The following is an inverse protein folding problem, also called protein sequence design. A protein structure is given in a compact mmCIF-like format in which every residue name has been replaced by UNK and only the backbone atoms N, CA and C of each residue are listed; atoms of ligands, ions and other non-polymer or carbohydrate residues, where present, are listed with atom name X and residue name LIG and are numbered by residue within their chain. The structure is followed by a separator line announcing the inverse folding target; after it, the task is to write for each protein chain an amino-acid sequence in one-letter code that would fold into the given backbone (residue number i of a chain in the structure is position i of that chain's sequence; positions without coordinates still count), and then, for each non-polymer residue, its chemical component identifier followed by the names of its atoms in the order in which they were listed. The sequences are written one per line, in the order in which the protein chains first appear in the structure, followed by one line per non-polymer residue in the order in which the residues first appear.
data_IF_230545187979
#
_entry.id   IF_230545187979
#
_cell.length_a   1.000
_cell.length_b   1.000
_cell.length_c   1.000
_cell.angle_alpha   90.00
_cell.angle_beta   90.00
_cell.angle_gamma   90.00
#
_symmetry.space_group_name_H-M   'P 1'
#
loop_
_entity.id
_entity.type
_entity.pdbx_description
1 polymer ?
#
# COMPACT_ATOMS: atom_id res chain seq x y z
N UNK A 1 -22.82 -0.22 1.15
CA UNK A 1 -22.32 1.42 0.94
C UNK A 1 -20.62 1.47 0.59
N UNK A 2 -20.24 2.40 -0.19
CA UNK A 2 -18.97 2.12 -0.58
C UNK A 2 -18.13 2.92 0.63
N UNK A 3 -17.41 2.08 1.13
CA UNK A 3 -16.45 2.65 2.09
C UNK A 3 -14.95 2.89 1.70
N UNK A 4 -14.39 3.58 2.69
CA UNK A 4 -13.07 4.72 2.65
C UNK A 4 -12.17 3.10 2.22
N UNK A 5 -11.14 3.67 1.23
CA UNK A 5 -10.01 2.70 0.28
C UNK A 5 -9.52 1.82 1.11
N UNK A 6 -9.31 1.64 2.50
CA UNK A 6 -8.87 0.29 3.48
C UNK A 6 -9.80 -0.55 4.16
N UNK A 7 -11.24 -0.58 3.30
CA UNK A 7 -12.13 -1.08 3.28
C UNK A 7 -12.72 -1.62 2.44
N UNK A 8 -14.25 -2.05 2.51
CA UNK A 8 -14.97 -3.18 1.15
C UNK A 8 -15.13 -2.24 0.49
N UNK A 9 -15.71 -2.22 -0.91
CA UNK A 9 -16.10 -1.70 -1.60
C UNK A 9 -17.44 -2.47 -2.17
N UNK A 10 -18.35 -1.74 -2.25
CA UNK A 10 -19.50 -2.68 -3.68
C UNK A 10 -19.10 -3.27 -4.34
N UNK A 11 -19.46 -4.75 -4.89
CA UNK A 11 -19.24 -5.28 -6.16
C UNK A 11 -20.06 -5.17 -7.20
N UNK A 12 -18.96 -4.41 -8.07
CA UNK A 12 -20.14 -4.18 -9.41
C UNK A 12 -18.95 -4.15 -10.39
N UNK A 13 -19.76 -4.93 -11.73
CA UNK A 13 -19.98 -5.11 -12.98
C UNK A 13 -19.00 -5.96 -12.89
N UNK A 14 -18.97 -7.42 -12.44
CA UNK A 14 -18.54 -8.53 -12.36
C UNK A 14 -18.81 -9.31 -13.29
N UNK A 15 -18.07 -10.03 -14.28
CA UNK A 15 -18.19 -11.02 -15.00
C UNK A 15 -17.73 -12.57 -15.06
N UNK A 16 -18.71 -13.69 -14.53
CA UNK A 16 -17.95 -15.05 -14.22
C UNK A 16 -18.79 -15.33 -15.51
N UNK A 17 -17.70 -16.13 -16.49
CA UNK A 17 -18.23 -16.83 -17.47
C UNK A 17 -17.20 -17.93 -17.99
N UNK A 18 -17.93 -18.96 -18.70
CA UNK A 18 -17.50 -20.14 -19.25
C UNK A 18 -16.16 -20.31 -18.47
N UNK A 19 -16.82 -20.42 -17.37
CA UNK A 19 -15.89 -21.34 -16.13
C UNK A 19 -16.00 -22.87 -15.95
N UNK A 20 -15.54 -23.49 -15.46
CA UNK A 20 -15.73 -24.96 -15.29
C UNK A 20 -15.15 -25.20 -13.35
N UNK A 21 -16.26 -25.60 -12.57
CA UNK A 21 -15.92 -25.93 -11.31
C UNK A 21 -15.95 -27.19 -10.62
N UNK A 22 -15.14 -27.63 -10.55
CA UNK A 22 -14.70 -29.50 -10.28
C UNK A 22 -14.64 -29.53 -9.01
N UNK A 23 -15.36 -30.25 -8.21
CA UNK A 23 -15.25 -31.05 -6.63
C UNK A 23 -14.74 -29.74 -5.92
N UNK A 24 -15.51 -28.66 -5.91
CA UNK A 24 -15.37 -27.38 -5.09
C UNK A 24 -16.64 -27.29 -3.76
N UNK A 25 -15.54 -26.93 -2.57
CA UNK A 25 -16.52 -27.30 -1.76
C UNK A 25 -17.71 -26.12 -1.62
N UNK A 26 -17.93 -24.53 -1.45
CA UNK A 26 -18.96 -23.89 -1.54
C UNK A 26 -17.84 -23.14 -2.92
N UNK A 27 -19.35 -22.18 -3.25
CA UNK A 27 -19.33 -20.91 -3.97
C UNK A 27 -20.20 -19.95 -3.92
N UNK A 28 -20.19 -19.28 -3.17
CA UNK A 28 -20.44 -18.20 -2.42
C UNK A 28 -20.67 -16.97 -2.88
N UNK A 29 -22.00 -16.17 -2.57
CA UNK A 29 -22.53 -14.93 -3.03
C UNK A 29 -23.20 -14.48 -2.29
N UNK A 30 -22.74 -12.83 -2.15
CA UNK A 30 -23.22 -11.93 -1.19
C UNK A 30 -22.94 -12.10 0.18
N UNK A 31 -21.69 -12.71 0.16
CA UNK A 31 -21.05 -12.72 1.33
C UNK A 31 -20.84 -11.00 1.83
N UNK A 32 -20.74 -11.05 2.98
CA UNK A 32 -20.30 -9.21 4.23
C UNK A 32 -21.49 -8.56 4.31
N UNK A 33 -22.72 -8.57 4.35
CA UNK A 33 -23.76 -7.53 4.48
C UNK A 33 -23.81 -7.17 6.24
N UNK A 34 -23.44 -6.15 6.79
CA UNK A 34 -24.31 -5.83 8.00
C UNK A 34 -24.66 -4.52 8.11
N UNK A 35 -24.45 -3.69 9.51
CA UNK A 35 -25.05 -2.14 9.23
C UNK A 35 -24.65 -1.26 8.18
N UNK A 36 -23.51 -1.79 8.20
CA UNK A 36 -22.64 -0.70 7.19
C UNK A 36 -22.90 -0.37 5.64
N UNK A 37 -22.29 -2.06 5.53
CA UNK A 37 -22.35 -2.69 3.98
C UNK A 37 -23.87 -3.53 3.68
N UNK A 38 -24.70 -2.56 3.26
CA UNK A 38 -25.98 -2.49 2.85
C UNK A 38 -26.18 -2.49 1.39
N UNK A 39 -25.49 -2.86 0.33
CA UNK A 39 -25.35 -2.43 -0.90
C UNK A 39 -25.56 -4.15 -1.59
N UNK A 40 -26.53 -4.56 -2.30
CA UNK A 40 -26.28 -5.73 -2.74
C UNK A 40 -24.91 -5.72 -4.29
N UNK A 41 -24.51 -6.57 -4.43
CA UNK A 41 -23.98 -6.86 -5.89
C UNK A 41 -24.81 -6.23 -6.59
N UNK A 42 -24.25 -5.07 -8.07
CA UNK A 42 -24.48 -4.36 -8.89
C UNK A 42 -23.76 -5.38 -10.42
N UNK A 43 -24.67 -5.44 -11.48
CA UNK A 43 -24.17 -5.42 -12.77
C UNK A 43 -23.64 -6.69 -12.55
N UNK A 44 -23.23 -7.83 -11.44
CA UNK A 44 -22.70 -9.22 -11.28
C UNK A 44 -23.56 -10.14 -12.27
N UNK A 45 -22.64 -10.64 -13.19
CA UNK A 45 -23.05 -11.63 -13.96
C UNK A 45 -22.46 -13.51 -13.83
N UNK A 46 -23.11 -14.37 -13.87
CA UNK A 46 -22.54 -15.44 -13.66
C UNK A 46 -23.23 -16.48 -15.07
N UNK A 47 -22.22 -16.83 -15.93
CA UNK A 47 -23.27 -17.34 -17.03
C UNK A 47 -22.45 -18.62 -17.92
N UNK A 48 -23.22 -18.93 -18.73
CA UNK A 48 -22.26 -20.52 -19.32
C UNK A 48 -21.04 -20.65 -18.27
N UNK A 49 -21.52 -21.23 -16.81
CA UNK A 49 -20.58 -22.01 -16.32
C UNK A 49 -20.52 -23.77 -16.51
N UNK A 50 -19.77 -24.23 -16.00
CA UNK A 50 -20.03 -25.50 -15.68
C UNK A 50 -19.68 -26.14 -14.04
N UNK A 51 -20.62 -26.77 -13.30
CA UNK A 51 -20.54 -26.82 -12.10
C UNK A 51 -20.42 -28.35 -12.12
N UNK A 52 -19.43 -29.38 -11.87
CA UNK A 52 -19.91 -30.88 -11.39
C UNK A 52 -18.93 -31.05 -9.82
N UNK A 53 -20.13 -31.13 -8.71
CA UNK A 53 -20.22 -31.82 -7.82
C UNK A 53 -21.00 -32.64 -7.17
N UNK A 54 -21.02 -33.39 -7.39
CA UNK A 54 -21.69 -34.54 -6.79
C UNK A 54 -21.99 -34.86 -5.27
N UNK A 55 -20.72 -33.99 -4.32
CA UNK A 55 -21.42 -33.93 -2.94
C UNK A 55 -22.38 -33.22 -2.19
N UNK A 56 -22.61 -31.96 -3.38
CA UNK A 56 -23.69 -30.90 -3.04
C UNK A 56 -24.61 -31.25 -3.47
N UNK A 57 -26.01 -30.54 -2.94
CA UNK A 57 -27.34 -30.37 -3.49
C UNK A 57 -27.87 -29.27 -4.26
N UNK A 58 -26.90 -28.60 -4.15
CA UNK A 58 -27.22 -26.96 -4.72
C UNK A 58 -25.90 -26.68 -5.36
N UNK A 59 -25.78 -25.75 -6.30
CA UNK A 59 -24.86 -25.36 -7.01
C UNK A 59 -23.79 -24.36 -6.59
N UNK A 60 -24.74 -23.41 -5.18
CA UNK A 60 -24.18 -21.85 -4.69
C UNK A 60 -24.66 -21.71 -3.49
N UNK A 61 -24.38 -20.56 -2.72
CA UNK A 61 -24.94 -20.85 -1.64
C UNK A 61 -25.08 -19.37 -1.37
N UNK A 62 -26.35 -18.52 -1.65
CA UNK A 62 -26.63 -16.79 -1.01
C UNK A 62 -26.44 -16.92 0.18
N UNK A 63 -25.47 -15.88 0.75
CA UNK A 63 -25.11 -15.77 2.42
C UNK A 63 -26.53 -14.56 2.54
N UNK A 64 -26.26 -13.32 2.01
CA UNK A 64 -26.82 -12.97 2.05
C UNK A 64 -27.68 -12.19 0.94
N UNK A 65 -27.28 -11.22 0.29
CA UNK A 65 -27.94 -10.36 -0.99
C UNK A 65 -27.50 -10.93 -2.13
N UNK A 66 -27.99 -11.32 -2.85
CA UNK A 66 -27.99 -11.56 -4.64
C UNK A 66 -28.64 -10.99 -5.63
N UNK A 67 -29.47 -9.82 -4.91
CA UNK A 67 -30.38 -9.10 -5.93
C UNK A 67 -29.86 -8.75 -7.68
N UNK A 68 -28.46 -7.87 -7.01
CA UNK A 68 -28.06 -7.91 -8.61
C UNK A 68 -26.86 -8.62 -9.32
N UNK A 69 -27.22 -9.98 -9.35
CA UNK A 69 -26.99 -11.44 -9.64
C UNK A 69 -27.43 -11.90 -10.51
N UNK A 70 -27.28 -11.75 -11.53
CA UNK A 70 -28.18 -11.98 -13.14
C UNK A 70 -27.09 -13.78 -13.55
N UNK A 71 -28.03 -14.59 -12.90
CA UNK A 71 -27.34 -16.32 -13.47
C UNK A 71 -28.31 -17.00 -15.00
N UNK A 72 -27.63 -17.34 -15.95
CA UNK A 72 -27.94 -17.77 -16.81
C UNK A 72 -26.81 -18.44 -17.47
N UNK A 73 -27.80 -20.15 -18.15
CA UNK A 73 -27.08 -20.95 -19.37
C UNK A 73 -25.96 -21.49 -18.57
N UNK A 74 -26.02 -21.84 -17.10
CA UNK A 74 -24.91 -22.68 -16.20
C UNK A 74 -25.67 -23.96 -16.01
N UNK A 75 -24.50 -25.27 -16.58
CA UNK A 75 -25.00 -26.25 -16.32
C UNK A 75 -24.35 -26.94 -14.73
N UNK A 76 -25.15 -27.52 -14.17
CA UNK A 76 -24.89 -28.43 -13.17
C UNK A 76 -25.16 -29.91 -13.17
N UNK A 77 -24.22 -30.65 -12.39
CA UNK A 77 -24.09 -31.99 -12.09
C UNK A 77 -23.63 -32.36 -10.79
N UNK A 78 -25.15 -32.15 -9.91
CA UNK A 78 -25.09 -32.32 -8.67
C UNK A 78 -24.90 -33.62 -7.87
N UNK A 79 -25.25 -34.01 -6.56
CA UNK A 79 -25.74 -34.87 -6.22
C UNK A 79 -27.58 -35.26 -6.49
N UNK A 80 -27.89 -34.02 -6.79
CA UNK A 80 -29.52 -34.62 -7.32
C UNK A 80 -29.74 -33.40 -7.89
N UNK A 81 -30.87 -33.81 -8.89
CA UNK A 81 -30.92 -32.88 -10.21
C UNK A 81 -31.83 -31.89 -9.28
N UNK A 82 -31.35 -30.73 -10.03
CA UNK A 82 -31.47 -28.86 -9.85
C UNK A 82 -31.49 -28.46 -10.54
N UNK A 83 -33.12 -27.55 -11.10
CA UNK A 83 -33.62 -26.64 -11.52
C UNK A 83 -33.75 -25.17 -10.57
N UNK A 84 -33.47 -24.10 -11.11
CA UNK A 84 -33.81 -22.90 -10.96
C UNK A 84 -33.22 -21.77 -12.37
N UNK A 85 -33.90 -20.84 -12.08
CA UNK A 85 -33.45 -19.90 -13.19
C UNK A 85 -32.33 -19.63 -13.67
N UNK A 86 -31.61 -19.79 -14.55
CA UNK A 86 -29.92 -19.76 -14.74
C UNK A 86 -29.18 -20.92 -15.10
N UNK A 87 -29.84 -21.53 -13.94
CA UNK A 87 -29.41 -23.33 -14.28
C UNK A 87 -29.63 -24.87 -14.69
N UNK A 88 -29.34 -25.14 -15.49
CA UNK A 88 -29.90 -26.50 -16.01
C UNK A 88 -28.90 -27.81 -15.80
N UNK A 89 -29.75 -28.86 -14.76
CA UNK A 89 -28.58 -30.51 -14.84
C UNK A 89 -28.62 -30.80 -15.89
N UNK A 90 -27.72 -31.31 -16.35
CA UNK A 90 -26.78 -31.75 -17.32
C UNK A 90 -26.09 -32.52 -17.15
N UNK A 91 -25.84 -34.04 -17.34
CA UNK A 91 -24.57 -34.96 -17.46
C UNK A 91 -23.29 -34.36 -18.18
N UNK A 92 -22.41 -33.41 -17.77
CA UNK A 92 -21.55 -32.92 -18.29
C UNK A 92 -20.29 -34.03 -17.95
N UNK A 93 -19.26 -33.89 -19.31
CA UNK A 93 -18.35 -34.64 -19.25
C UNK A 93 -17.52 -33.65 -18.39
N UNK A 94 -16.73 -34.50 -16.62
CA UNK A 94 -15.83 -33.72 -16.25
C UNK A 94 -14.50 -33.47 -17.57
N UNK A 95 -14.05 -31.88 -17.86
CA UNK A 95 -12.88 -31.89 -18.24
C UNK A 95 -11.42 -32.67 -18.16
N UNK A 96 -11.12 -33.15 -18.77
CA UNK A 96 -9.67 -33.51 -18.37
C UNK A 96 -8.76 -32.75 -18.45
N UNK A 97 -8.16 -32.29 -17.34
CA UNK A 97 -6.87 -31.19 -17.31
C UNK A 97 -5.72 -31.47 -18.21
N UNK A 98 -5.75 -30.66 -19.26
CA UNK A 98 -4.34 -30.75 -19.74
C UNK A 98 -3.51 -30.86 -18.88
N UNK A 99 -2.63 -31.53 -19.12
CA UNK A 99 -1.12 -31.83 -18.55
C UNK A 99 -0.78 -30.25 -18.20
N UNK A 100 0.05 -29.90 -16.85
CA UNK A 100 0.13 -28.75 -16.35
C UNK A 100 1.19 -27.90 -17.25
N UNK A 101 1.78 -28.15 -18.52
CA UNK A 101 2.30 -27.24 -19.72
C UNK A 101 1.45 -26.79 -20.07
N UNK A 102 0.39 -27.30 -20.50
CA UNK A 102 -0.74 -26.82 -22.01
C UNK A 102 -1.67 -26.11 -21.06
N UNK A 103 -1.84 -25.87 -19.71
CA UNK A 103 -2.62 -24.97 -18.87
C UNK A 103 -1.55 -23.66 -18.64
N UNK A 104 -0.76 -23.86 -18.42
CA UNK A 104 0.15 -22.29 -18.39
C UNK A 104 0.50 -21.74 -19.90
N UNK A 105 0.18 -22.49 -20.68
CA UNK A 105 0.36 -21.55 -22.10
C UNK A 105 -0.08 -20.80 -22.81
N UNK A 106 -1.84 -21.02 -22.34
CA UNK A 106 -3.05 -20.37 -23.38
C UNK A 106 -4.12 -19.75 -22.00
N UNK A 107 -4.10 -20.29 -20.68
CA UNK A 107 -4.76 -19.99 -19.63
C UNK A 107 -3.91 -18.52 -18.10
N UNK A 108 -4.72 -17.67 -17.78
CA UNK A 108 -4.19 -17.44 -17.13
C UNK A 108 -4.08 -15.88 -17.19
N UNK A 109 -3.85 -15.06 -16.74
CA UNK A 109 -3.70 -13.09 -17.10
C UNK A 109 -3.25 -13.51 -17.86
N UNK A 110 -3.32 -12.65 -18.98
CA UNK A 110 -2.45 -12.68 -20.00
C UNK A 110 -1.44 -11.22 -20.02
N UNK A 111 -1.71 -10.52 -19.01
CA UNK A 111 -0.85 -9.43 -18.56
C UNK A 111 0.29 -10.25 -17.42
N UNK A 112 0.21 -10.97 -16.92
CA UNK A 112 1.53 -11.85 -16.52
C UNK A 112 2.04 -12.85 -16.72
N UNK A 113 1.91 -13.17 -18.14
CA UNK A 113 2.79 -13.52 -19.26
C UNK A 113 3.09 -13.08 -20.17
N UNK A 114 3.17 -11.50 -19.83
CA UNK A 114 3.83 -10.73 -21.21
C UNK A 114 4.34 -9.59 -19.94
N UNK A 115 4.68 -9.98 -18.72
CA UNK A 115 5.93 -9.04 -17.95
C UNK A 115 7.35 -9.01 -18.31
N UNK A 116 7.35 -9.83 -19.45
CA UNK A 116 8.89 -9.71 -20.11
C UNK A 116 8.69 -8.55 -21.31
N UNK A 117 7.58 -8.24 -21.94
CA UNK A 117 7.51 -7.03 -22.65
C UNK A 117 7.12 -5.95 -21.94
N UNK A 118 8.72 -4.83 -21.34
CA UNK A 118 8.47 -3.78 -20.94
C UNK A 118 7.23 -3.26 -21.87
N UNK A 119 6.68 -2.33 -21.26
CA UNK A 119 5.70 -1.77 -22.32
C UNK A 119 6.69 -0.45 -22.92
N UNK A 120 6.80 -0.27 -24.70
CA UNK A 120 7.97 0.60 -24.66
C UNK A 120 7.64 1.81 -23.83
N UNK A 121 8.89 2.61 -23.24
CA UNK A 121 8.57 3.63 -22.46
C UNK A 121 7.67 4.00 -23.01
N UNK A 122 6.37 4.78 -22.13
CA UNK A 122 5.86 5.94 -22.37
C UNK A 122 6.85 7.53 -22.10
N UNK A 123 6.92 7.91 -23.35
CA UNK A 123 7.33 9.01 -23.34
C UNK A 123 6.34 9.88 -22.39
N UNK A 124 7.09 10.29 -21.32
CA UNK A 124 6.69 11.13 -20.47
C UNK A 124 7.40 12.71 -20.68
N UNK A 125 6.38 13.30 -20.84
CA UNK A 125 6.87 14.86 -20.47
C UNK A 125 7.76 14.96 -19.40
N UNK A 126 8.91 15.83 -19.94
CA UNK A 126 10.03 16.22 -18.92
C UNK A 126 9.93 17.42 -18.70
N UNK A 127 10.31 18.00 -17.56
CA UNK A 127 9.94 19.27 -17.04
C UNK A 127 11.22 19.51 -15.77
N UNK A 128 12.23 20.37 -16.95
CA UNK A 128 13.77 20.52 -16.16
C UNK A 128 13.22 21.92 -15.46
N UNK A 129 13.53 21.83 -14.44
CA UNK A 129 13.15 22.90 -13.01
C UNK A 129 14.50 23.33 -12.38
N UNK A 130 14.08 24.90 -12.37
CA UNK A 130 15.73 25.69 -11.40
C UNK A 130 15.46 25.89 -10.24
N UNK A 131 16.35 26.37 -9.63
CA UNK A 131 16.06 26.34 -8.18
C UNK A 131 15.48 27.93 -8.61
N UNK A 132 14.70 28.39 -7.81
CA UNK A 132 13.51 29.91 -7.72
C UNK A 132 12.63 29.48 -8.23
N UNK A 133 12.49 28.70 -9.44
CA UNK A 133 10.91 28.48 -10.06
C UNK A 133 9.87 28.13 -8.68
N UNK A 134 8.69 28.13 -8.91
CA UNK A 134 7.42 27.77 -7.71
C UNK A 134 7.22 26.04 -8.31
N UNK A 135 8.13 25.39 -7.47
CA UNK A 135 7.77 23.89 -7.86
C UNK A 135 6.18 23.64 -7.79
N UNK A 136 4.91 24.25 -6.64
CA UNK A 136 3.99 23.88 -6.65
C UNK A 136 3.34 23.87 -8.42
N UNK A 137 3.69 25.24 -8.57
CA UNK A 137 2.90 25.36 -10.12
C UNK A 137 3.14 24.55 -11.66
N UNK A 138 4.29 24.07 -11.42
CA UNK A 138 4.92 23.28 -12.04
C UNK A 138 4.53 21.59 -11.88
N UNK A 139 4.08 21.30 -10.64
CA UNK A 139 3.32 19.86 -10.34
C UNK A 139 1.93 20.04 -10.83
N UNK A 140 1.51 21.32 -10.46
CA UNK A 140 -0.14 21.42 -10.70
C UNK A 140 -0.32 21.33 -12.40
N UNK A 141 0.65 22.43 -12.92
CA UNK A 141 0.50 22.51 -14.63
C UNK A 141 1.13 20.77 -14.96
N UNK A 142 1.76 19.45 -14.82
CA UNK A 142 2.49 18.77 -14.99
C UNK A 142 1.42 17.79 -16.01
N UNK A 143 1.76 17.01 -16.73
CA UNK A 143 0.61 16.26 -17.62
C UNK A 143 1.02 15.35 -16.08
N UNK A 144 -0.36 14.35 -15.94
CA UNK A 144 -0.29 12.33 -15.46
C UNK A 144 0.56 12.12 -16.09
N UNK A 145 1.61 11.13 -15.28
CA UNK A 145 2.81 10.75 -15.76
C UNK A 145 3.96 11.15 -15.89
N UNK A 146 4.04 12.73 -16.11
CA UNK A 146 4.84 13.65 -16.55
C UNK A 146 6.01 13.30 -15.17
N UNK A 147 7.30 13.70 -15.48
CA UNK A 147 8.39 14.01 -15.22
C UNK A 147 8.91 15.03 -14.69
N UNK A 148 9.12 15.44 -13.52
CA UNK A 148 9.77 16.92 -12.86
C UNK A 148 11.23 16.81 -12.61
N UNK A 149 12.32 17.36 -13.24
CA UNK A 149 13.85 17.60 -13.59
C UNK A 149 14.58 18.04 -12.33
N UNK A 150 14.36 18.31 -11.20
CA UNK A 150 15.75 18.98 -10.45
C UNK A 150 16.46 19.51 -10.62
N UNK A 151 17.21 20.43 -10.91
CA UNK A 151 18.15 20.82 -10.87
C UNK A 151 18.92 20.63 -9.42
N UNK A 152 20.47 20.50 -9.28
CA UNK A 152 21.39 21.05 -8.32
C UNK A 152 21.00 22.59 -7.48
N UNK A 153 20.31 22.63 -6.18
CA UNK A 153 20.07 23.52 -5.48
C UNK A 153 18.98 23.87 -4.69
N UNK A 154 18.36 24.78 -4.24
CA UNK A 154 17.57 24.69 -2.46
C UNK A 154 16.11 25.41 -3.22
N UNK A 155 15.05 24.79 -2.87
CA UNK A 155 13.81 25.52 -3.49
C UNK A 155 12.94 24.90 -1.82
N UNK A 156 12.75 26.56 -1.62
CA UNK A 156 12.27 26.82 -0.60
C UNK A 156 10.41 26.60 -0.64
N UNK A 157 9.35 25.58 0.08
CA UNK A 157 8.14 25.20 0.42
C UNK A 157 7.84 26.16 1.60
N UNK A 158 6.65 26.60 1.13
CA UNK A 158 5.89 27.33 2.10
C UNK A 158 4.58 26.81 2.28
N UNK A 159 3.64 25.91 1.29
CA UNK A 159 2.49 25.13 1.55
C UNK A 159 2.88 24.00 0.89
N UNK A 160 1.94 22.87 1.32
CA UNK A 160 2.04 21.47 0.81
C UNK A 160 2.07 21.94 -0.66
N UNK A 161 2.85 21.37 -1.61
CA UNK A 161 2.85 20.93 -2.65
C UNK A 161 1.48 19.37 -2.92
N UNK A 162 0.73 19.05 -3.85
CA UNK A 162 -0.57 18.18 -4.32
C UNK A 162 0.22 17.22 -5.30
N UNK A 163 0.12 16.19 -5.01
CA UNK A 163 0.20 15.02 -5.99
C UNK A 163 -1.17 14.51 -6.34
N UNK A 164 -2.29 15.06 -7.07
CA UNK A 164 -3.58 14.63 -6.86
C UNK A 164 -3.44 13.57 -8.21
N UNK A 165 -2.29 13.51 -9.33
CA UNK A 165 -2.11 12.47 -10.62
C UNK A 165 -0.75 12.05 -10.33
N UNK A 166 -0.32 10.49 -11.04
CA UNK A 166 0.47 9.90 -11.47
C UNK A 166 1.36 10.97 -11.86
N UNK A 167 3.03 10.99 -10.81
CA UNK A 167 3.62 12.28 -11.16
C UNK A 167 5.30 11.45 -10.94
N UNK A 168 6.22 11.53 -11.25
CA UNK A 168 7.40 11.44 -10.65
C UNK A 168 8.37 13.07 -10.46
N UNK A 169 9.30 12.79 -9.48
CA UNK A 169 10.13 13.93 -8.78
C UNK A 169 11.15 13.70 -8.82
N UNK A 170 12.59 13.71 -9.47
CA UNK A 170 13.81 13.27 -9.34
C UNK A 170 14.84 14.68 -9.48
N UNK A 171 16.20 14.26 -8.63
CA UNK A 171 17.16 15.17 -9.35
C UNK A 171 17.62 15.07 -10.65
N UNK A 172 18.41 15.95 -11.36
CA UNK A 172 18.85 15.57 -12.34
C UNK A 172 20.21 14.64 -11.97
N UNK A 173 20.94 14.99 -11.39
CA UNK A 173 22.02 14.19 -11.03
C UNK A 173 22.08 13.79 -9.94
N UNK A 174 21.95 12.45 -9.24
CA UNK A 174 21.80 11.94 -8.49
C UNK A 174 22.75 11.78 -7.27
N UNK A 175 24.12 12.25 -7.52
CA UNK A 175 25.27 12.39 -7.04
C UNK A 175 25.41 14.23 -6.53
N UNK A 176 24.46 15.02 -6.71
CA UNK A 176 24.15 16.32 -6.14
C UNK A 176 22.77 16.82 -5.84
N UNK A 177 22.33 16.18 -4.83
CA UNK A 177 20.54 15.67 -4.68
C UNK A 177 20.38 17.42 -4.37
N UNK A 178 19.08 18.26 -4.73
CA UNK A 178 18.39 19.29 -4.91
C UNK A 178 17.88 19.23 -3.32
N UNK A 179 17.90 20.29 -2.95
CA UNK A 179 17.65 20.44 -1.27
C UNK A 179 15.95 21.27 -1.47
N UNK A 180 14.82 20.34 -1.10
CA UNK A 180 13.88 20.58 -0.64
C UNK A 180 13.38 21.29 0.54
N UNK A 181 13.18 22.51 0.78
CA UNK A 181 13.56 22.78 2.12
C UNK A 181 12.25 23.61 2.64
N UNK A 182 11.98 23.44 3.91
CA UNK A 182 10.59 24.21 4.58
C UNK A 182 10.76 25.46 4.83
N UNK A 183 9.79 26.17 4.60
CA UNK A 183 9.87 27.68 4.30
C UNK A 183 8.58 28.49 5.06
N UNK A 184 7.68 27.84 5.36
CA UNK A 184 6.37 28.16 5.83
C UNK A 184 6.25 29.00 7.30
N UNK A 185 5.25 29.89 7.13
CA UNK A 185 5.22 30.38 8.64
C UNK A 185 4.44 30.07 9.64
N UNK A 186 3.54 28.75 8.88
CA UNK A 186 2.87 28.09 9.72
C UNK A 186 2.94 26.20 9.41
N UNK A 187 3.38 25.70 10.42
CA UNK A 187 3.71 24.50 10.28
C UNK A 187 2.67 23.47 9.19
N UNK A 188 3.36 23.10 7.99
CA UNK A 188 2.35 22.66 7.08
C UNK A 188 3.13 21.42 6.36
N UNK A 189 2.46 20.50 5.72
CA UNK A 189 3.36 19.10 4.88
C UNK A 189 4.11 19.68 4.18
N UNK A 190 5.43 19.12 3.51
CA UNK A 190 6.40 19.27 2.59
C UNK A 190 5.09 18.91 1.13
N UNK A 191 5.03 17.92 0.81
CA UNK A 191 4.22 16.59 0.25
C UNK A 191 2.83 16.54 0.66
N UNK A 192 1.61 16.99 0.01
CA UNK A 192 0.68 15.80 0.04
C UNK A 192 0.26 15.08 -1.16
N UNK A 193 0.00 13.65 -0.87
CA UNK A 193 -0.77 12.50 -1.91
C UNK A 193 -1.91 12.67 -1.48
N UNK A 194 -2.45 13.10 -2.69
CA UNK A 194 -4.19 12.94 -2.59
C UNK A 194 -4.98 12.30 -3.74
N UNK A 195 -6.27 12.20 -3.18
CA UNK A 195 -6.88 10.83 -4.66
C UNK A 195 -6.16 10.99 -6.06
N UNK A 196 -6.23 9.66 -6.49
CA UNK A 196 -5.30 10.05 -7.67
C UNK A 196 -4.17 9.70 -7.92
N UNK A 197 -3.09 10.37 -6.54
CA UNK A 197 -1.71 10.30 -6.68
C UNK A 197 -1.23 8.85 -6.92
N UNK A 198 0.08 9.05 -7.71
CA UNK A 198 1.23 7.97 -7.49
C UNK A 198 2.54 8.80 -7.91
N UNK A 199 3.09 8.81 -6.72
CA UNK A 199 4.36 9.07 -6.37
C UNK A 199 5.56 8.45 -6.70
N UNK A 200 6.29 8.91 -7.57
CA UNK A 200 7.48 8.39 -7.73
C UNK A 200 8.69 9.69 -7.20
N UNK A 201 9.72 9.60 -6.08
CA UNK A 201 10.53 10.43 -5.85
C UNK A 201 11.60 10.27 -5.41
N UNK A 202 12.90 10.76 -5.91
CA UNK A 202 14.21 9.70 -6.26
C UNK A 202 15.41 11.01 -6.11
N UNK A 203 16.18 10.91 -5.47
CA UNK A 203 17.82 11.54 -5.34
C UNK A 203 17.08 12.58 -4.89
N UNK A 204 16.37 12.96 -3.39
CA UNK A 204 15.68 14.45 -3.40
C UNK A 204 16.38 14.68 -1.53
N UNK A 205 16.80 15.26 -1.18
CA UNK A 205 17.15 15.68 0.11
C UNK A 205 16.13 17.01 0.70
N UNK A 206 14.76 16.45 1.55
CA UNK A 206 13.95 16.87 2.12
C UNK A 206 14.61 17.76 3.55
N UNK A 207 14.34 18.55 3.88
CA UNK A 207 14.64 19.41 5.76
C UNK A 207 13.45 20.18 5.76
N UNK A 208 13.12 19.53 7.42
CA UNK A 208 11.66 19.77 7.33
C UNK A 208 12.54 21.30 8.58
N UNK A 209 13.31 21.68 8.61
CA UNK A 209 14.04 22.45 9.80
C UNK A 209 13.58 22.88 11.06
N UNK A 210 14.62 22.54 12.36
CA UNK A 210 14.76 21.95 13.72
C UNK A 210 15.62 23.63 14.18
N UNK A 211 14.92 24.74 13.39
CA UNK A 211 15.61 25.95 13.91
C UNK A 211 14.61 27.01 14.79
N UNK A 212 15.28 27.49 16.35
CA UNK A 212 14.37 28.03 16.80
C UNK A 212 13.43 29.47 15.98
N UNK A 213 12.34 29.46 16.57
CA UNK A 213 11.59 30.47 15.92
C UNK A 213 11.03 30.25 14.55
N UNK A 214 11.10 29.29 13.70
CA UNK A 214 10.67 28.72 12.43
C UNK A 214 9.43 27.66 12.60
N UNK A 215 8.67 28.14 11.78
CA UNK A 215 7.67 27.01 11.58
C UNK A 215 8.49 26.00 11.42
N UNK A 216 7.81 24.30 11.79
CA UNK A 216 8.02 23.06 11.17
C UNK A 216 7.71 22.67 10.31
N UNK A 217 7.77 21.88 9.66
CA UNK A 217 7.48 20.93 8.54
C UNK A 217 6.43 19.58 9.19
N UNK A 218 5.40 19.97 9.34
CA UNK A 218 4.35 18.61 9.57
C UNK A 218 5.19 17.32 9.26
N UNK A 219 4.68 17.05 7.82
CA UNK A 219 5.68 15.91 7.16
C UNK A 219 6.45 16.82 6.07
N UNK A 220 7.47 15.32 5.61
CA UNK A 220 8.25 15.31 4.35
C UNK A 220 7.55 15.02 3.15
N UNK A 221 6.86 14.11 3.25
CA UNK A 221 5.83 13.18 2.25
C UNK A 221 4.13 13.13 3.51
N UNK A 222 3.17 13.18 2.75
CA UNK A 222 1.86 12.81 3.95
C UNK A 222 1.34 12.79 2.50
N UNK A 223 -0.36 12.09 3.00
CA UNK A 223 -1.73 12.22 2.45
C UNK A 223 -2.69 13.10 2.76
N UNK A 224 -3.49 13.01 1.93
CA UNK A 224 -4.50 14.21 2.25
C UNK A 224 -5.03 13.31 2.89
N UNK A 225 -6.59 13.65 3.87
CA UNK A 225 -7.40 12.85 5.04
C UNK A 225 -8.84 12.07 3.51
N UNK A 226 -9.49 11.44 3.94
CA UNK A 226 -10.98 10.41 3.77
C UNK A 226 -10.12 10.47 2.42
N UNK A 227 -9.28 9.98 1.49
CA UNK A 227 -8.81 9.26 0.28
C UNK A 227 -9.92 8.33 0.40
N UNK A 228 -10.72 8.65 -0.95
CA UNK A 228 -11.87 7.72 -1.86
C UNK A 228 -10.93 6.39 -2.73
N UNK A 229 -9.80 7.03 -3.38
CA UNK A 229 -8.90 6.09 -3.73
C UNK A 229 -7.66 5.73 -3.65
N UNK A 230 -7.36 4.78 -3.36
CA UNK A 230 -5.93 4.21 -3.31
C UNK A 230 -4.77 4.97 -4.11
N UNK A 231 -3.28 4.85 -3.16
CA UNK A 231 -2.18 5.44 -3.78
C UNK A 231 -1.54 4.54 -3.83
N UNK A 232 0.11 4.82 -4.57
CA UNK A 232 1.11 4.51 -4.44
C UNK A 232 2.09 5.21 -4.08
N UNK A 233 3.15 4.87 -3.47
CA UNK A 233 4.44 5.63 -3.08
C UNK A 233 5.80 5.10 -3.11
N UNK A 234 6.56 5.55 -3.99
CA UNK A 234 8.01 5.11 -4.16
C UNK A 234 8.98 6.14 -4.32
N UNK A 235 9.88 5.95 -2.25
CA UNK A 235 10.98 6.81 -2.25
C UNK A 235 11.62 6.48 -2.13
N UNK A 236 13.22 6.94 -3.49
CA UNK A 236 14.26 6.33 -3.65
C UNK A 236 15.55 7.03 -3.57
N UNK A 237 16.41 6.72 -2.94
CA UNK A 237 17.77 7.34 -2.75
C UNK A 237 17.45 8.63 -2.27
N UNK A 238 16.64 9.16 -1.80
CA UNK A 238 16.23 10.24 -0.67
C UNK A 238 16.80 10.69 0.51
N UNK A 239 16.68 11.74 1.34
CA UNK A 239 17.69 12.09 2.56
C UNK A 239 16.52 12.79 3.08
N UNK A 240 15.94 12.25 4.20
CA UNK A 240 15.48 13.12 5.63
C UNK A 240 15.43 13.82 6.53
N UNK A 241 15.88 15.07 6.87
CA UNK A 241 16.01 15.60 8.18
C UNK A 241 15.62 16.72 8.58
N UNK A 242 15.71 16.99 10.55
CA UNK A 242 15.17 18.37 10.41
C UNK A 242 13.81 17.83 10.89
N UNK A 243 12.65 16.62 10.93
CA UNK A 243 11.71 16.71 11.55
C UNK A 243 11.58 16.77 12.87
N UNK A 244 10.61 17.61 13.65
CA UNK A 244 10.43 17.61 15.12
C UNK A 244 9.56 16.36 15.37
N UNK A 245 9.40 16.46 16.69
CA UNK A 245 8.48 15.91 17.73
C UNK A 245 6.83 15.93 17.68
N UNK A 246 6.21 15.69 17.90
CA UNK A 246 4.98 16.20 18.67
C UNK A 246 4.03 15.79 17.43
N UNK A 247 4.48 14.69 16.73
CA UNK A 247 3.37 14.62 15.34
C UNK A 247 3.94 15.06 14.30
N UNK A 248 5.16 14.75 14.34
CA UNK A 248 5.79 15.47 13.06
C UNK A 248 6.64 14.34 12.37
N UNK A 249 6.70 14.14 10.99
CA UNK A 249 7.31 13.37 10.47
C UNK A 249 7.77 13.12 9.38
N UNK A 250 8.77 12.43 9.01
CA UNK A 250 9.87 12.39 7.66
C UNK A 250 8.68 11.68 6.74
N UNK A 251 7.95 11.13 6.65
CA UNK A 251 6.70 10.08 6.07
C UNK A 251 5.59 9.55 6.81
N UNK A 252 4.75 9.92 6.30
CA UNK A 252 3.57 9.68 7.01
C UNK A 252 2.02 9.22 5.69
N UNK A 253 1.13 8.00 6.27
CA UNK A 253 -0.40 7.66 6.04
C UNK A 253 -0.68 8.44 7.52
N UNK A 254 -2.05 9.18 6.61
CA UNK A 254 -3.20 10.21 7.12
C UNK A 254 -4.22 8.98 7.82
N UNK A 255 -5.19 9.31 8.67
CA UNK A 255 -6.34 8.33 8.59
C UNK A 255 -7.16 8.90 7.13
N UNK A 256 -7.86 8.00 7.20
CA UNK A 256 -9.04 7.06 5.89
C UNK A 256 -8.02 6.79 4.61
N UNK A 257 -6.88 6.68 4.83
CA UNK A 257 -5.87 6.77 3.80
C UNK A 257 -5.94 5.26 3.12
N UNK A 258 -5.73 4.97 2.29
CA UNK A 258 -4.68 3.60 2.02
C UNK A 258 -3.79 3.12 1.04
N UNK A 259 -2.66 3.39 1.09
CA UNK A 259 -1.57 2.92 0.03
C UNK A 259 -1.62 1.11 -0.50
N UNK A 260 -2.07 1.17 -1.93
CA UNK A 260 -1.66 -0.14 -2.75
C UNK A 260 -0.58 -0.73 -2.13
N UNK A 261 0.37 -0.02 -2.35
CA UNK A 261 2.03 -0.26 -2.25
C UNK A 261 3.09 1.19 -1.78
N UNK A 262 3.91 0.72 -0.59
CA UNK A 262 5.10 2.06 -0.42
C UNK A 262 6.47 1.27 -0.44
N UNK A 263 6.74 1.60 -0.97
CA UNK A 263 8.55 1.31 -1.33
C UNK A 263 9.46 2.54 -1.16
N UNK A 264 10.12 2.22 -0.06
CA UNK A 264 11.62 3.11 0.20
C UNK A 264 12.38 2.55 0.76
N UNK A 265 13.48 2.81 -0.13
CA UNK A 265 14.51 2.22 -0.70
C UNK A 265 15.87 3.21 -0.96
N UNK A 266 17.32 2.68 -0.14
CA UNK A 266 18.28 3.42 -0.48
C UNK A 266 17.81 5.36 0.27
N UNK A 267 17.54 5.23 1.16
CA UNK A 267 17.00 6.70 1.99
C UNK A 267 17.90 6.49 3.08
N UNK A 268 18.34 7.78 3.38
CA UNK A 268 18.93 8.40 4.66
C UNK A 268 17.59 9.19 5.19
N UNK A 269 17.27 8.62 7.03
CA UNK A 269 17.09 9.62 7.77
C UNK A 269 17.64 9.73 8.70
N UNK A 270 18.25 10.75 9.00
CA UNK A 270 18.93 11.59 10.33
C UNK A 270 18.64 12.96 10.77
N UNK A 271 18.73 12.97 12.23
CA UNK A 271 18.23 13.99 13.16
C UNK A 271 16.95 14.60 12.78
N UNK A 272 15.90 13.47 13.16
CA UNK A 272 14.22 13.37 13.43
C UNK A 272 14.11 13.45 14.86
N UNK A 273 13.65 14.59 15.53
CA UNK A 273 12.85 13.95 16.86
C UNK A 273 11.54 13.85 17.09
N UNK A 274 10.92 13.30 15.53
CA UNK A 274 9.79 13.05 14.97
C UNK A 274 9.80 11.14 14.39
N UNK A 275 8.86 10.84 14.27
CA UNK A 275 8.67 9.49 13.49
C UNK A 275 9.44 9.66 12.18
N UNK A 276 10.12 8.69 11.57
CA UNK A 276 10.92 8.57 10.33
C UNK A 276 9.52 7.66 9.37
N UNK A 277 9.31 6.77 9.57
CA UNK A 277 8.24 6.29 8.57
C UNK A 277 6.81 5.90 9.73
N UNK A 278 5.70 6.32 9.79
CA UNK A 278 4.47 6.36 10.18
C UNK A 278 3.04 6.13 9.13
N UNK A 279 2.73 4.46 9.33
CA UNK A 279 1.75 4.11 8.85
C UNK A 279 0.75 3.43 9.96
N UNK A 280 0.50 4.65 10.89
CA UNK A 280 -0.16 3.95 12.48
C UNK A 280 -1.23 5.24 12.48
N UNK A 281 -2.07 5.49 11.43
CA UNK A 281 -3.00 6.34 11.95
C UNK A 281 -4.40 5.83 12.40
N UNK A 282 -4.83 4.49 11.72
CA UNK A 282 -5.27 3.83 11.72
C UNK A 282 -5.47 2.47 12.95
N UNK A 283 -6.10 3.58 14.48
CA UNK A 283 -6.34 2.74 15.52
C UNK A 283 -7.68 2.17 16.69
N UNK A 284 -8.15 1.71 15.61
CA UNK A 284 -9.80 1.28 15.72
C UNK A 284 -10.04 0.14 16.22
N UNK A 285 -9.12 -0.97 16.21
CA UNK A 285 -8.92 -2.02 16.45
C UNK A 285 -9.89 -2.90 15.50
N UNK A 286 -10.67 -2.56 14.65
CA UNK A 286 -11.43 -3.26 13.84
C UNK A 286 -10.59 -3.44 12.31
N UNK A 287 -9.52 -4.00 12.82
CA UNK A 287 -9.11 -4.25 11.08
C UNK A 287 -7.91 -3.57 10.27
N UNK A 288 -8.39 -1.89 10.59
CA UNK A 288 -7.66 -0.71 9.28
C UNK A 288 -6.50 -0.93 9.57
N UNK A 289 -5.74 -0.56 8.25
CA UNK A 289 -4.41 -0.29 8.01
C UNK A 289 -4.05 0.86 7.04
N UNK A 290 -2.91 1.33 6.74
CA UNK A 290 -2.91 2.55 5.63
C UNK A 290 -2.55 1.77 4.71
N UNK A 291 -1.15 0.86 4.47
CA UNK A 291 -0.85 0.37 3.34
C UNK A 291 -0.77 -0.87 3.24
N UNK A 292 -0.98 -1.84 2.04
CA UNK A 292 -1.34 -2.96 1.67
C UNK A 292 0.42 -3.94 1.72
N UNK A 293 1.02 -3.67 0.52
CA UNK A 293 2.47 -4.09 0.43
C UNK A 293 3.47 -2.45 0.93
N UNK A 294 4.81 -3.11 1.81
CA UNK A 294 5.22 -2.31 2.58
C UNK A 294 6.78 -2.91 2.07
N UNK A 295 7.55 -2.24 1.32
CA UNK A 295 9.19 -2.79 1.56
C UNK A 295 9.97 -1.50 2.13
N UNK A 296 10.53 -1.47 2.86
CA UNK A 296 11.65 -0.96 2.96
C UNK A 296 12.94 -1.49 3.15
N UNK A 297 14.30 -1.08 2.16
CA UNK A 297 14.69 -1.67 2.01
C UNK A 297 16.31 -0.87 1.97
N UNK A 298 17.26 -1.27 2.46
CA UNK A 298 18.55 -0.51 2.03
C UNK A 298 18.56 1.30 2.37
N UNK A 299 17.79 1.10 3.68
CA UNK A 299 17.56 2.62 4.52
C UNK A 299 18.16 2.55 5.64
N UNK A 300 19.12 3.69 5.92
CA UNK A 300 20.17 4.14 6.91
C UNK A 300 18.92 5.28 7.96
N UNK A 301 19.14 4.69 9.14
CA UNK A 301 18.01 5.58 10.10
C UNK A 301 19.50 6.27 11.13
N UNK A 302 19.82 7.71 11.63
CA UNK A 302 20.75 7.82 12.11
C UNK A 302 20.40 8.89 12.91
N UNK A 303 20.61 8.81 14.34
CA UNK A 303 20.09 9.56 15.26
C UNK A 303 18.57 10.43 15.44
N UNK A 304 17.88 9.48 15.85
CA UNK A 304 16.49 9.62 15.54
C UNK A 304 15.82 9.39 17.40
N UNK A 305 15.13 10.48 17.60
CA UNK A 305 14.34 10.17 18.93
C UNK A 305 12.87 9.21 18.99
N UNK A 306 12.63 10.16 17.64
CA UNK A 306 11.29 9.49 17.11
C UNK A 306 11.65 7.92 16.93
N UNK A 307 9.90 7.37 16.54
CA UNK A 307 10.55 5.68 16.07
C UNK A 307 10.95 6.19 14.49
N UNK A 308 11.52 4.59 13.96
CA UNK A 308 12.55 5.45 12.63
C UNK A 308 10.94 4.41 12.15
N UNK A 309 10.21 3.22 12.73
CA UNK A 309 9.41 2.48 12.10
C UNK A 309 8.15 2.14 12.93
N UNK A 310 6.51 3.14 12.25
CA UNK A 310 6.06 2.64 13.30
C UNK A 310 4.54 2.37 12.32
N UNK A 311 4.48 0.90 12.34
CA UNK A 311 2.77 0.62 11.32
C UNK A 311 2.01 -0.04 12.24
N UNK A 312 0.84 0.14 11.78
CA UNK A 312 -0.52 -0.37 13.34
C UNK A 312 -1.56 -0.81 11.75
N UNK A 313 -1.89 -1.76 12.50
CA UNK A 313 -3.04 -2.29 12.26
C UNK A 313 -3.78 -2.94 13.39
N UNK A 314 -4.88 -2.88 14.43
CA UNK A 314 -5.34 -3.22 15.39
C UNK A 314 -6.60 -4.12 14.82
N UNK A 315 -6.45 -5.45 15.86
CA UNK A 315 -7.97 -6.00 15.33
C UNK A 315 -8.00 -7.34 14.06
N UNK A 316 -8.94 -7.49 13.94
CA UNK A 316 -8.50 -8.58 12.73
C UNK A 316 -10.00 -8.29 11.99
N UNK A 317 -9.89 -8.35 10.49
CA UNK A 317 -11.19 -8.33 9.59
C UNK A 317 -11.19 -9.09 8.47
N UNK A 318 -11.42 -10.68 7.97
CA UNK A 318 -11.00 -11.09 7.47
C UNK A 318 -10.96 -10.66 5.95
N UNK A 319 -11.61 -9.96 5.61
CA UNK A 319 -11.89 -9.27 4.61
C UNK A 319 -10.66 -8.13 4.18
N UNK A 320 -10.07 -8.11 4.84
CA UNK A 320 -8.66 -6.74 4.52
C UNK A 320 -7.28 -7.87 4.70
N UNK A 321 -6.54 -8.25 4.00
CA UNK A 321 -5.58 -9.03 3.85
C UNK A 321 -4.41 -8.30 4.48
N UNK A 322 -4.10 -7.21 4.22
CA UNK A 322 -2.35 -6.75 4.65
C UNK A 322 -2.48 -6.08 6.30
N UNK A 323 -1.66 -5.20 6.34
CA UNK A 323 -0.36 -5.20 5.77
C UNK A 323 0.99 -6.20 5.33
N UNK A 324 1.25 -5.92 4.60
CA UNK A 324 2.16 -7.02 3.91
C UNK A 324 3.49 -6.52 4.06
N UNK A 325 4.40 -6.77 5.32
CA UNK A 325 5.56 -6.00 5.54
C UNK A 325 6.81 -6.36 4.90
N UNK A 326 7.92 -6.05 4.22
CA UNK A 326 9.37 -6.36 4.40
C UNK A 326 10.34 -5.07 4.63
N UNK A 327 11.14 -5.66 5.67
CA UNK A 327 11.94 -4.47 6.25
C UNK A 327 13.65 -5.20 6.03
N UNK A 328 14.42 -5.02 4.95
CA UNK A 328 15.84 -5.60 4.70
C UNK A 328 17.28 -4.62 4.61
N UNK A 329 17.87 -5.06 4.72
CA UNK A 329 19.28 -4.43 4.70
C UNK A 329 19.05 -3.15 5.27
N UNK A 330 18.88 -3.01 6.35
CA UNK A 330 18.37 -1.64 7.06
C UNK A 330 19.51 -1.30 8.23
N UNK A 331 20.06 -0.45 8.50
CA UNK A 331 20.74 -0.09 9.42
C UNK A 331 20.51 1.33 10.43
N UNK A 332 20.53 0.83 11.62
CA UNK A 332 19.70 1.64 12.69
C UNK A 332 20.62 2.06 14.02
N UNK A 333 21.08 3.30 13.68
CA UNK A 333 22.34 3.78 14.65
C UNK A 333 21.71 4.95 15.62
N UNK A 334 22.14 4.89 17.00
CA UNK A 334 21.46 5.87 17.79
C UNK A 334 20.17 6.06 17.85
N UNK A 335 19.05 4.99 17.47
CA UNK A 335 17.89 5.41 17.36
C UNK A 335 16.88 5.02 18.20
N UNK A 336 15.88 5.88 19.04
CA UNK A 336 14.39 5.46 20.13
C UNK A 336 15.43 5.13 21.48
N UNK A 337 16.42 5.68 21.97
CA UNK A 337 16.89 5.30 22.87
C UNK A 337 16.26 5.58 24.21
N UNK A 338 15.01 6.31 24.04
CA UNK A 338 13.98 6.73 25.55
C UNK A 338 13.44 5.72 26.21
N UNK A 339 13.40 6.48 27.45
CA UNK A 339 12.19 5.00 28.15
C UNK A 339 10.85 4.59 27.52
N UNK A 340 10.60 3.24 27.18
CA UNK A 340 9.60 2.59 26.55
C UNK A 340 9.42 2.37 25.02
N UNK A 341 10.82 3.46 24.21
CA UNK A 341 10.80 3.22 22.69
C UNK A 341 10.75 2.18 21.99
N UNK A 342 10.82 2.52 20.68
CA UNK A 342 10.76 1.56 20.16
C UNK A 342 11.33 1.50 18.42
N UNK A 343 12.14 0.49 18.26
CA UNK A 343 13.28 1.28 16.92
C UNK A 343 12.00 1.23 16.25
N UNK A 344 11.36 -0.16 15.84
CA UNK A 344 10.19 -0.52 14.92
C UNK A 344 9.56 -1.17 15.99
N UNK A 345 7.82 -0.51 15.66
CA UNK A 345 6.56 -0.50 16.08
C UNK A 345 5.89 -1.12 15.34
N UNK A 346 5.39 -2.81 15.15
CA UNK A 346 5.16 -3.33 14.41
C UNK A 346 3.94 -3.81 14.92
N UNK A 347 2.76 -3.75 14.25
CA UNK A 347 1.18 -4.21 14.66
C UNK A 347 0.50 -4.64 13.88
N UNK A 348 0.07 -5.65 14.39
CA UNK A 348 -1.03 -6.36 13.77
C UNK A 348 -0.46 -6.77 11.97
N UNK A 349 0.54 -7.11 11.57
CA UNK A 349 1.46 -7.42 9.75
C UNK A 349 0.61 -8.95 10.08
N UNK A 350 0.24 -9.11 8.57
CA UNK A 350 -0.23 -10.53 8.38
C UNK A 350 0.79 -10.92 7.62
N UNK A 351 1.76 -10.52 7.22
CA UNK A 351 3.00 -11.23 6.89
C UNK A 351 4.15 -10.25 6.80
N UNK A 352 5.58 -10.49 8.05
CA UNK A 352 6.22 -9.60 8.20
C UNK A 352 7.55 -10.37 7.88
N UNK A 353 8.64 -9.89 7.20
CA UNK A 353 10.12 -9.99 6.95
C UNK A 353 10.81 -9.25 7.68
N UNK A 354 11.65 -9.25 8.20
CA UNK A 354 12.88 -8.31 8.75
C UNK A 354 14.18 -9.45 8.62
N UNK A 355 14.74 -8.98 7.37
CA UNK A 355 16.01 -9.67 7.29
C UNK A 355 17.31 -8.63 7.33
N UNK A 356 18.87 -8.91 7.18
CA UNK A 356 20.27 -8.71 7.23
C UNK A 356 19.60 -6.83 7.43
N UNK A 357 19.21 -6.85 9.10
CA UNK A 357 19.29 -5.50 9.43
C UNK A 357 20.13 -5.27 10.89
N UNK A 358 20.62 -3.95 10.79
CA UNK A 358 21.90 -3.91 11.91
C UNK A 358 21.26 -2.69 12.77
N UNK A 359 21.42 -3.09 14.23
CA UNK A 359 20.49 -2.07 14.89
C UNK A 359 22.18 -1.75 16.25
N UNK A 360 22.72 -0.85 16.11
CA UNK A 360 23.88 -0.18 16.89
C UNK A 360 23.13 0.82 17.79
N UNK A 361 23.40 0.25 18.75
CA UNK A 361 23.15 1.65 20.11
C UNK A 361 21.59 2.03 19.87
N UNK A 362 20.97 1.06 19.51
CA UNK A 362 19.09 2.24 19.17
C UNK A 362 18.62 0.93 20.13
N UNK A 363 17.23 1.42 20.59
CA UNK A 363 16.23 0.82 20.82
C UNK A 363 16.54 0.35 22.86
N UNK A 364 17.83 0.95 22.94
CA UNK A 364 17.94 1.04 24.46
C UNK A 364 17.29 1.23 25.66
N UNK A 365 15.98 1.73 25.40
CA UNK A 365 15.37 2.19 26.63
C UNK A 365 14.19 1.93 26.63
N UNK A 366 14.00 0.57 25.60
CA UNK A 366 12.75 -0.48 25.29
C UNK A 366 12.93 -1.25 24.58
N UNK A 367 12.63 -1.42 23.21
CA UNK A 367 12.33 -2.84 21.89
C UNK A 367 12.89 -2.49 20.82
N UNK A 368 13.90 -2.95 20.20
CA UNK A 368 14.47 -3.31 19.06
C UNK A 368 13.50 -3.27 18.36
N UNK A 369 12.29 -4.12 18.33
CA UNK A 369 11.34 -4.73 17.88
C UNK A 369 10.14 -4.75 18.84
N UNK A 370 9.15 -4.09 18.65
CA UNK A 370 7.99 -4.28 19.05
C UNK A 370 6.49 -4.84 17.90
N UNK A 371 6.11 -6.14 17.96
CA UNK A 371 5.42 -6.58 17.63
C UNK A 371 4.34 -7.40 18.16
N UNK A 372 3.48 -7.22 17.99
CA UNK A 372 2.07 -6.98 18.06
C UNK A 372 1.04 -7.89 17.15
N UNK A 373 -0.28 -8.78 17.50
CA UNK A 373 -1.05 -9.17 17.36
C UNK A 373 -0.51 -9.76 15.84
N UNK A 374 -0.13 -10.70 15.91
CA UNK A 374 1.13 -11.44 14.48
C UNK A 374 0.62 -12.54 14.15
N UNK A 375 0.67 -13.38 13.27
CA UNK A 375 0.33 -14.88 13.71
C UNK A 375 1.81 -15.40 13.39
N UNK A 376 2.58 -15.98 14.16
CA UNK A 376 4.10 -16.24 14.43
C UNK A 376 4.49 -17.14 12.99
N UNK A 377 3.38 -17.91 12.61
CA UNK A 377 4.15 -18.64 11.48
C UNK A 377 4.26 -17.78 9.98
N UNK A 378 3.91 -16.30 10.05
CA UNK A 378 4.30 -15.80 9.03
C UNK A 378 4.87 -14.44 9.30
N UNK A 379 5.51 -14.75 10.38
CA UNK A 379 6.76 -13.65 11.15
C UNK A 379 8.14 -14.31 10.21
N UNK A 380 9.12 -13.50 9.76
CA UNK A 380 10.21 -13.98 9.39
C UNK A 380 11.45 -12.61 10.07
N UNK A 381 12.01 -13.34 11.06
CA UNK A 381 13.55 -12.15 11.77
C UNK A 381 14.31 -12.88 11.57
N UNK A 382 15.32 -12.60 10.95
CA UNK A 382 16.66 -13.32 10.18
C UNK A 382 17.83 -12.63 9.69
N UNK A 383 18.60 -12.80 9.78
CA UNK A 383 20.30 -12.14 10.01
C UNK A 383 20.53 -10.73 10.16
N UNK A 384 19.89 -10.75 11.46
CA UNK A 384 19.87 -9.28 12.49
C UNK A 384 21.11 -9.26 13.17
N UNK A 385 22.07 -8.10 13.17
CA UNK A 385 22.99 -7.39 14.62
C UNK A 385 22.35 -6.76 14.95
N UNK A 386 22.47 -7.11 17.00
CA UNK A 386 21.96 -6.43 17.70
C UNK A 386 23.23 -5.82 18.58
N UNK A 387 23.94 -4.75 18.54
CA UNK A 387 24.99 -4.04 19.69
C UNK A 387 24.27 -2.85 20.52
N UNK A 388 24.56 -2.96 22.00
CA UNK A 388 24.56 -1.83 22.40
C UNK A 388 25.84 -1.79 23.44
#
# INVERSE_FOLDING_TARGET
PNSLPNRYCQVVDVKMYRNTFVDCTNIEFGTGKDMERTLAPEKVSFTDNIIINKGLDQPYIAVDDVAGIQFKDNKVQLAKNYSAPGFTTEKVKAPQLPDDAAIRKDKGASWFKNQVAHPAANVHKEYNVSPGTNLSEVIHSAEPGGVIILAKGTYPIQRAMFIDKPLTIRAADAANKPLVRFNGDKPDNMVTIADGGKMVIENITFDGVLEPGKALAKAGISTAFDMIQPYTLIVDGCEFQNFGEGGFFAIKGTKATFAESVTIRNCLFRDLSGDAINYAAEKDDIGRYNADDMLIENCSFYRLLGLPINIYRGGSDESTAGPYITIRHCTFVDCCNKERGSVMRLIGPQVLTVENCNFDNSGRGGATIRLDEATWEKVRIANCNLWN
#
